data_IF_220092205713
#
_entry.id   IF_220092205713
#
_cell.length_a   1.000
_cell.length_b   1.000
_cell.length_c   1.000
_cell.angle_alpha   90.00
_cell.angle_beta   90.00
_cell.angle_gamma   90.00
#
_symmetry.space_group_name_H-M   'P 1'
#
loop_
_entity.id
_entity.type
_entity.pdbx_description
1 polymer ?
#
# COMPACT_ATOMS: atom_id res chain seq x y z
N UNK A 1 -18.95 -64.05 25.30
CA UNK A 1 -17.84 -63.31 25.78
C UNK A 1 -17.18 -63.07 24.42
N UNK A 2 -16.58 -61.64 23.67
CA UNK A 2 -16.31 -60.60 24.34
C UNK A 2 -16.53 -59.65 23.26
N UNK A 3 -16.73 -58.55 24.00
CA UNK A 3 -16.39 -57.01 23.04
C UNK A 3 -15.14 -56.68 22.83
N UNK A 4 -15.08 -55.53 21.84
CA UNK A 4 -13.98 -55.06 21.59
C UNK A 4 -14.45 -53.99 20.11
N UNK A 5 -15.20 -52.67 20.12
CA UNK A 5 -15.06 -51.08 20.16
C UNK A 5 -14.33 -51.06 19.04
N UNK A 6 -15.08 -49.90 18.28
CA UNK A 6 -14.59 -48.78 17.28
C UNK A 6 -13.47 -47.70 17.57
N UNK A 7 -13.18 -47.69 16.43
CA UNK A 7 -12.12 -46.45 15.97
C UNK A 7 -12.27 -46.32 15.10
N UNK A 8 -13.11 -45.35 14.21
CA UNK A 8 -12.92 -44.54 13.33
C UNK A 8 -12.34 -43.37 13.22
N UNK A 9 -11.41 -43.00 13.00
CA UNK A 9 -10.66 -41.67 13.05
C UNK A 9 -10.91 -41.15 12.01
N UNK A 10 -11.63 -40.66 11.28
CA UNK A 10 -11.68 -39.49 10.55
C UNK A 10 -11.35 -38.54 10.25
N UNK A 11 -10.36 -38.58 9.91
CA UNK A 11 -9.00 -37.20 9.85
C UNK A 11 -9.97 -36.11 9.23
N UNK A 12 -10.56 -35.09 10.13
CA UNK A 12 -10.89 -34.09 9.12
C UNK A 12 -10.17 -33.10 8.70
N UNK A 13 -9.73 -33.49 7.85
CA UNK A 13 -8.72 -32.12 7.04
C UNK A 13 -9.17 -31.22 6.64
N UNK A 14 -9.42 -30.34 7.41
CA UNK A 14 -10.43 -28.92 6.52
C UNK A 14 -9.49 -28.43 5.70
N UNK A 15 -9.65 -28.43 4.68
CA UNK A 15 -9.12 -27.16 3.35
C UNK A 15 -9.96 -25.73 3.67
N UNK A 16 -9.18 -25.09 4.17
CA UNK A 16 -9.43 -23.44 4.62
C UNK A 16 -8.91 -23.34 2.18
N UNK A 17 -10.20 -23.65 1.62
CA UNK A 17 -10.56 -22.82 0.59
C UNK A 17 -10.72 -21.98 0.18
N UNK A 18 -10.27 -21.14 0.27
CA UNK A 18 -11.26 -19.46 -0.14
C UNK A 18 -11.67 -20.34 -1.15
N UNK A 19 -12.48 -19.72 -1.72
CA UNK A 19 -13.36 -20.20 -2.82
C UNK A 19 -13.15 -19.28 -3.85
N UNK A 20 -12.55 -19.42 -4.75
CA UNK A 20 -11.98 -19.06 -6.01
C UNK A 20 -12.80 -17.85 -6.60
N UNK A 21 -14.07 -17.75 -6.30
CA UNK A 21 -15.18 -16.65 -6.54
C UNK A 21 -15.06 -15.62 -5.70
N UNK A 22 -14.56 -15.97 -4.28
CA UNK A 22 -14.28 -15.11 -3.45
C UNK A 22 -12.89 -14.10 -3.50
N UNK A 23 -11.85 -14.65 -3.98
CA UNK A 23 -10.67 -14.78 -4.49
C UNK A 23 -10.85 -13.75 -5.79
N UNK A 24 -11.58 -14.17 -6.55
CA UNK A 24 -12.12 -13.25 -7.94
C UNK A 24 -12.85 -11.72 -8.15
N UNK A 25 -13.82 -11.77 -6.75
CA UNK A 25 -14.15 -10.39 -6.14
C UNK A 25 -13.55 -9.83 -5.26
N UNK A 26 -12.11 -10.09 -4.49
CA UNK A 26 -11.62 -9.56 -3.79
C UNK A 26 -10.30 -8.99 -4.47
N UNK A 27 -10.20 -9.28 -5.67
CA UNK A 27 -8.69 -8.70 -6.43
C UNK A 27 -8.92 -7.10 -6.81
N UNK A 28 -10.01 -6.18 -7.52
CA UNK A 28 -9.96 -5.10 -6.93
C UNK A 28 -9.55 -4.30 -6.06
N UNK A 29 -10.35 -4.78 -5.02
CA UNK A 29 -10.15 -4.23 -3.79
C UNK A 29 -8.69 -4.29 -3.50
N UNK A 30 -7.94 -4.87 -3.59
CA UNK A 30 -6.54 -5.83 -3.03
C UNK A 30 -5.47 -5.08 -3.98
N UNK A 31 -5.91 -4.42 -5.55
CA UNK A 31 -5.31 -3.18 -6.13
C UNK A 31 -5.83 -2.24 -5.54
N UNK A 32 -6.61 -1.92 -4.83
CA UNK A 32 -6.50 -0.31 -4.78
C UNK A 32 -6.11 -0.13 -3.32
N UNK A 33 -5.74 -1.40 -2.30
CA UNK A 33 -5.10 -1.25 -1.15
C UNK A 33 -3.22 -1.20 -1.49
N UNK A 34 -3.21 -1.86 -2.88
CA UNK A 34 -1.32 -1.64 -3.00
C UNK A 34 -1.59 -0.28 -3.53
N UNK A 35 -1.98 0.66 -3.65
CA UNK A 35 -2.19 1.96 -4.27
C UNK A 35 -1.31 2.71 -2.95
N UNK A 36 -1.66 2.28 -1.92
CA UNK A 36 -0.71 2.92 -0.46
C UNK A 36 0.23 2.60 -1.15
N UNK A 37 1.04 1.62 -1.07
CA UNK A 37 2.45 0.90 -1.45
C UNK A 37 2.65 2.57 -2.38
N UNK A 38 2.30 2.37 -3.16
CA UNK A 38 2.38 3.16 -4.63
C UNK A 38 2.14 4.41 -4.28
N UNK A 39 1.80 5.04 -3.35
CA UNK A 39 1.67 6.49 -2.77
C UNK A 39 3.17 6.60 -1.94
N UNK A 40 3.18 5.48 -1.00
CA UNK A 40 4.68 5.93 -0.29
C UNK A 40 5.93 5.96 -1.60
N UNK A 41 5.89 5.20 -3.12
CA UNK A 41 6.73 5.42 -3.28
C UNK A 41 6.91 6.43 -4.50
N UNK A 42 5.62 7.07 -4.66
CA UNK A 42 5.42 8.42 -5.26
C UNK A 42 6.85 9.43 -4.05
N UNK A 43 6.42 9.34 -3.04
CA UNK A 43 6.58 9.92 -2.02
C UNK A 43 8.47 10.11 -1.92
N UNK A 44 8.43 8.70 -1.57
CA UNK A 44 10.25 8.22 -1.18
C UNK A 44 11.07 9.07 -2.77
N UNK A 45 10.64 8.32 -3.84
CA UNK A 45 11.01 8.55 -4.83
C UNK A 45 10.95 10.33 -5.41
N UNK A 46 10.65 10.66 -5.50
CA UNK A 46 10.39 11.70 -5.32
C UNK A 46 10.90 13.55 -4.66
N UNK A 47 10.55 12.90 -3.30
CA UNK A 47 11.72 13.64 -2.02
C UNK A 47 13.65 13.29 -2.49
N UNK A 48 13.50 12.25 -3.11
CA UNK A 48 14.72 11.59 -3.27
C UNK A 48 15.66 12.39 -4.62
N UNK A 49 14.44 12.79 -5.68
CA UNK A 49 14.99 13.33 -6.63
C UNK A 49 14.81 14.89 -6.35
N UNK A 50 14.03 15.54 -5.62
CA UNK A 50 14.15 16.69 -5.17
C UNK A 50 15.09 17.15 -4.49
N UNK A 51 15.40 16.36 -3.27
CA UNK A 51 16.71 16.89 -2.37
C UNK A 51 18.12 16.85 -3.69
N UNK A 52 18.08 16.11 -4.57
CA UNK A 52 19.42 16.03 -5.44
C UNK A 52 19.50 17.24 -6.63
N UNK A 53 17.97 17.42 -6.94
CA UNK A 53 18.01 18.75 -7.60
C UNK A 53 17.89 19.62 -7.15
N UNK A 54 17.90 19.88 -5.90
CA UNK A 54 18.06 21.22 -5.08
C UNK A 54 19.24 21.43 -4.46
N UNK A 55 20.05 21.18 -4.76
CA UNK A 55 21.80 20.54 -4.29
C UNK A 55 21.26 20.44 -2.23
N UNK A 56 20.96 19.08 -2.31
CA UNK A 56 21.28 18.29 -1.17
C UNK A 56 20.22 18.42 0.05
N UNK A 57 19.35 19.89 -0.34
CA UNK A 57 18.36 20.64 0.56
C UNK A 57 17.51 19.50 1.95
N UNK A 58 18.01 19.44 2.99
CA UNK A 58 17.72 18.31 4.13
C UNK A 58 16.09 18.16 4.71
N UNK A 59 15.46 19.88 4.03
CA UNK A 59 13.69 19.59 4.10
C UNK A 59 13.29 18.22 3.60
N UNK A 60 13.61 17.54 2.64
CA UNK A 60 12.89 16.57 1.56
C UNK A 60 13.16 15.64 2.40
N UNK A 61 14.22 15.36 3.11
CA UNK A 61 14.64 13.48 3.87
C UNK A 61 13.48 14.14 4.47
N UNK A 62 13.19 15.29 5.51
CA UNK A 62 12.64 15.10 6.58
C UNK A 62 10.87 15.60 5.96
N UNK A 63 10.23 16.05 5.23
CA UNK A 63 9.30 16.05 4.69
C UNK A 63 9.00 14.31 4.32
N UNK A 64 9.92 13.28 3.60
CA UNK A 64 9.16 12.10 3.28
C UNK A 64 9.45 11.22 5.16
N UNK A 65 10.27 11.53 5.70
CA UNK A 65 9.91 10.65 7.14
C UNK A 65 8.88 11.18 8.04
N UNK A 66 8.96 12.35 7.58
CA UNK A 66 7.26 12.72 8.34
C UNK A 66 6.03 12.76 7.63
N UNK A 67 5.63 12.29 6.43
CA UNK A 67 4.75 11.71 5.87
C UNK A 67 4.70 10.34 6.38
N UNK A 68 5.89 9.57 5.79
CA UNK A 68 6.04 8.39 6.70
C UNK A 68 5.34 8.09 8.02
N UNK A 69 5.87 8.57 8.77
CA UNK A 69 5.43 8.92 10.70
C UNK A 69 4.03 9.24 10.70
N UNK A 70 2.98 9.86 9.57
CA UNK A 70 1.32 10.01 9.31
C UNK A 70 1.24 8.84 8.75
N UNK A 71 1.57 7.88 8.20
CA UNK A 71 0.34 7.20 7.06
C UNK A 71 1.08 5.88 7.88
N UNK A 72 2.13 5.71 8.32
CA UNK A 72 2.77 4.02 8.30
C UNK A 72 1.48 3.03 8.96
N UNK A 73 0.80 3.63 9.57
CA UNK A 73 -0.32 2.89 10.54
C UNK A 73 -1.26 2.31 8.88
N UNK A 74 -1.83 3.25 8.62
CA UNK A 74 -2.67 3.02 6.82
C UNK A 74 -1.92 1.97 6.41
N UNK A 75 -0.24 2.10 5.74
CA UNK A 75 0.36 0.95 4.72
C UNK A 75 -0.05 -0.26 5.57
N UNK A 76 0.17 -0.58 7.22
CA UNK A 76 -0.02 -1.85 7.76
C UNK A 76 -1.24 -2.10 8.32
N UNK A 77 -2.63 -1.16 7.99
CA UNK A 77 -3.57 -1.60 7.39
C UNK A 77 -4.01 -2.24 6.52
N UNK A 78 -3.34 -1.64 5.25
CA UNK A 78 -3.24 -2.08 3.96
C UNK A 78 -2.67 -3.66 3.57
N UNK A 79 -1.58 -3.79 4.48
CA UNK A 79 -1.12 -5.43 4.37
C UNK A 79 -1.87 -5.91 5.22
N UNK A 80 -2.29 -5.90 6.41
CA UNK A 80 -3.11 -7.28 6.95
C UNK A 80 -4.39 -7.12 6.20
N UNK A 81 -5.09 -6.16 5.59
CA UNK A 81 -6.36 -6.44 5.01
C UNK A 81 -6.05 -7.12 3.86
N UNK A 82 -4.99 -6.90 2.93
CA UNK A 82 -4.26 -7.56 1.85
C UNK A 82 -4.36 -9.09 2.14
N UNK A 83 -3.48 -9.20 3.06
CA UNK A 83 -3.55 -10.83 3.78
C UNK A 83 -4.70 -11.99 3.62
N UNK A 84 -5.64 -11.26 4.68
CA UNK A 84 -6.58 -11.34 4.78
C UNK A 84 -7.81 -11.99 3.78
N UNK A 85 -7.50 -10.97 2.37
CA UNK A 85 -8.26 -11.08 1.34
C UNK A 85 -7.58 -12.00 0.89
N UNK A 86 -6.79 -13.06 0.75
CA UNK A 86 -5.77 -13.94 0.10
C UNK A 86 -4.54 -13.03 -1.21
N UNK A 87 -4.84 -11.66 -0.82
CA UNK A 87 -3.87 -11.54 -1.78
C UNK A 87 -2.49 -11.33 -1.04
N UNK A 88 -1.54 -10.77 -1.49
CA UNK A 88 -0.13 -10.90 -1.29
C UNK A 88 0.72 -12.13 -2.43
N UNK A 89 0.08 -12.03 -3.61
CA UNK A 89 1.16 -12.76 -4.09
C UNK A 89 2.61 -12.08 -4.54
N UNK A 90 3.44 -12.52 -4.90
CA UNK A 90 4.83 -12.23 -5.03
C UNK A 90 4.95 -11.34 -6.16
N UNK A 91 6.00 -10.28 -5.55
CA UNK A 91 5.93 -8.61 -6.51
C UNK A 91 4.67 -8.12 -6.97
N UNK A 92 3.36 -8.14 -6.54
CA UNK A 92 1.86 -6.97 -6.74
C UNK A 92 2.48 -5.86 -5.69
N UNK A 93 3.12 -5.95 -5.03
CA UNK A 93 3.43 -4.48 -3.98
C UNK A 93 4.78 -3.77 -4.49
N UNK A 94 5.45 -4.77 -5.60
CA UNK A 94 6.50 -4.08 -5.80
C UNK A 94 6.04 -3.43 -7.39
N UNK A 95 5.28 -4.41 -7.88
CA UNK A 95 4.85 -3.40 -9.55
C UNK A 95 3.45 -2.56 -8.98
N UNK A 96 3.13 -2.12 -7.98
CA UNK A 96 2.71 -0.66 -7.24
C UNK A 96 3.34 -0.11 -6.96
N UNK A 97 4.62 -0.04 -6.28
CA UNK A 97 5.57 0.71 -6.10
C UNK A 97 5.94 1.03 -7.28
N UNK A 98 6.87 0.77 -8.47
CA UNK A 98 7.35 0.62 -9.82
C UNK A 98 6.47 1.43 -10.21
N UNK A 99 4.64 1.18 -10.27
CA UNK A 99 4.00 1.99 -11.01
C UNK A 99 3.54 3.41 -10.70
N UNK A 100 3.52 3.68 -9.44
CA UNK A 100 3.55 5.11 -9.03
C UNK A 100 4.64 5.75 -9.55
N UNK A 101 5.75 5.09 -8.86
CA UNK A 101 7.41 5.72 -9.12
C UNK A 101 7.86 5.96 -10.84
N UNK A 102 7.17 5.23 -10.98
CA UNK A 102 7.18 6.20 -13.00
C UNK A 102 5.94 6.63 -13.56
N UNK A 103 5.05 6.88 -12.58
CA UNK A 103 4.04 8.29 -13.28
C UNK A 103 4.57 9.22 -12.36
N UNK A 104 5.23 9.76 -10.96
CA UNK A 104 5.67 10.64 -10.49
C UNK A 104 6.97 10.98 -11.33
N UNK A 105 7.59 10.32 -11.88
CA UNK A 105 9.22 10.69 -12.45
C UNK A 105 8.48 11.19 -13.86
N UNK A 106 7.37 10.60 -14.64
CA UNK A 106 7.19 11.43 -15.61
C UNK A 106 6.79 12.49 -15.43
N UNK A 107 5.96 12.87 -14.55
CA UNK A 107 5.34 13.89 -14.11
C UNK A 107 6.47 15.16 -13.70
N UNK A 108 7.63 14.90 -13.29
CA UNK A 108 8.67 15.33 -13.12
C UNK A 108 9.54 15.74 -14.54
N UNK A 109 9.36 14.73 -15.19
CA UNK A 109 10.26 14.96 -16.54
C UNK A 109 9.94 15.67 -17.17
N UNK A 110 8.78 15.91 -17.29
CA UNK A 110 7.97 16.69 -18.28
C UNK A 110 7.74 17.96 -17.89
N UNK A 111 8.04 18.20 -16.53
CA UNK A 111 7.87 20.16 -15.58
C UNK A 111 8.51 20.46 -16.80
N UNK A 112 8.11 22.00 -16.86
CA UNK A 112 9.14 22.78 -17.11
C UNK A 112 9.99 24.05 -16.73
N UNK A 113 9.96 23.49 -15.02
CA UNK A 113 10.97 24.16 -13.96
C UNK A 113 10.92 23.09 -12.95
N UNK A 114 11.97 22.39 -12.65
CA UNK A 114 12.30 21.35 -12.06
C UNK A 114 12.27 22.02 -10.52
N UNK A 115 12.26 23.52 -10.10
CA UNK A 115 12.76 23.75 -9.08
C UNK A 115 11.17 24.33 -8.18
N UNK A 116 10.75 24.56 -9.24
CA UNK A 116 8.76 24.98 -9.27
C UNK A 116 8.36 23.39 -8.65
N UNK A 117 8.55 22.47 -9.65
CA UNK A 117 7.92 21.68 -9.41
C UNK A 117 8.44 20.72 -7.88
N UNK A 118 9.50 21.15 -7.34
CA UNK A 118 9.83 20.52 -6.19
C UNK A 118 9.24 20.83 -4.96
N UNK A 119 9.23 22.35 -5.00
CA UNK A 119 8.64 22.95 -3.88
C UNK A 119 7.29 23.17 -4.01
N UNK A 120 6.38 22.94 -4.52
CA UNK A 120 4.89 22.27 -4.74
C UNK A 120 4.80 21.34 -4.39
N UNK A 121 5.68 20.41 -4.99
CA UNK A 121 5.50 18.41 -4.45
C UNK A 121 6.36 18.35 -2.78
N UNK A 122 6.90 19.45 -2.16
CA UNK A 122 7.63 19.52 -0.86
C UNK A 122 6.25 19.93 -0.32
N UNK A 123 5.55 20.97 -0.21
CA UNK A 123 4.63 21.42 0.45
C UNK A 123 3.07 21.01 0.17
N UNK A 124 3.03 20.24 -0.81
CA UNK A 124 1.28 19.37 -1.01
C UNK A 124 2.09 17.87 0.04
N UNK A 125 3.92 17.31 0.04
CA UNK A 125 3.75 16.52 1.16
C UNK A 125 3.71 16.90 2.58
N UNK A 126 4.09 18.43 2.66
CA UNK A 126 3.91 18.76 4.15
C UNK A 126 2.66 19.27 4.94
N UNK A 127 1.50 19.44 3.77
CA UNK A 127 0.67 20.19 4.42
C UNK A 127 -0.57 18.66 4.30
N UNK A 128 0.24 17.23 4.08
CA UNK A 128 -0.67 16.38 4.19
C UNK A 128 -1.60 15.95 3.33
N UNK A 129 -1.11 16.53 1.78
CA UNK A 129 -2.35 17.05 0.84
C UNK A 129 -2.24 15.31 0.02
N UNK A 130 -0.81 14.96 0.17
CA UNK A 130 -0.47 13.49 -0.35
C UNK A 130 -0.84 12.26 0.73
N UNK A 131 -0.78 12.80 1.86
CA UNK A 131 -1.36 11.61 2.94
C UNK A 131 -2.51 10.46 2.29
N UNK A 132 -2.54 9.28 2.59
CA UNK A 132 -3.20 8.49 2.15
C UNK A 132 -4.54 8.57 2.35
N UNK A 133 -5.39 8.58 3.89
CA UNK A 133 -6.14 9.34 4.47
C UNK A 133 -6.98 10.37 3.38
N UNK A 134 -6.10 11.15 2.69
CA UNK A 134 -6.55 12.52 2.03
C UNK A 134 -6.79 11.84 0.45
N UNK A 135 -6.14 10.89 -0.26
CA UNK A 135 -5.82 10.61 -1.30
C UNK A 135 -6.90 9.29 -1.71
N UNK A 136 -7.19 8.79 -0.73
CA UNK A 136 -7.78 7.56 -0.51
C UNK A 136 -8.72 7.45 0.39
N UNK A 137 -9.80 8.10 0.56
CA UNK A 137 -10.18 7.95 1.84
C UNK A 137 -11.59 6.97 1.72
N UNK A 138 -12.16 6.99 0.21
CA UNK A 138 -12.62 5.26 0.32
C UNK A 138 -12.43 4.20 0.48
N UNK A 139 -11.05 3.81 -0.08
CA UNK A 139 -10.69 3.08 0.00
C UNK A 139 -10.05 2.39 1.62
N UNK A 140 -9.37 3.47 2.43
CA UNK A 140 -8.99 3.27 3.64
C UNK A 140 -10.29 2.47 4.64
N UNK A 141 -11.25 3.50 4.42
CA UNK A 141 -12.61 3.18 4.91
C UNK A 141 -13.05 1.71 4.78
N UNK A 142 -12.80 1.36 3.35
CA UNK A 142 -13.46 0.06 2.92
C UNK A 142 -12.44 -0.78 4.39
N UNK A 143 -11.18 -0.61 4.30
CA UNK A 143 -10.15 -1.57 4.89
C UNK A 143 -9.98 -1.48 6.36
N UNK A 144 -10.74 -0.41 6.96
CA UNK A 144 -11.03 -0.48 8.10
C UNK A 144 -12.10 -1.00 8.82
N UNK A 145 -13.26 -0.91 7.96
CA UNK A 145 -14.11 -1.72 7.74
C UNK A 145 -14.28 -3.59 8.10
N UNK A 146 -13.25 -4.05 6.91
CA UNK A 146 -12.97 -5.35 6.79
C UNK A 146 -11.63 -5.70 7.87
N UNK A 147 -11.01 -4.25 8.44
CA UNK A 147 -9.99 -4.89 9.54
C UNK A 147 -11.03 -4.77 11.18
N UNK A 148 -12.00 -4.20 11.34
CA UNK A 148 -12.94 -4.10 12.37
C UNK A 148 -13.90 -5.62 12.59
N UNK A 149 -14.52 -6.28 11.64
CA UNK A 149 -15.42 -7.40 11.30
C UNK A 149 -14.49 -9.22 11.53
#
# INVERSE_FOLDING_TARGET
MRRFVLCVAALSLFPFTISAQEQASNTPLIGELMAFHGSKAIVDAMTTHCYENTGLDPIYKDAAANWYLRNISYLDLADRVITRLGGAAEGQQQAAETYGGSQIMSAFNQAGDKDVFCKTFLEQVQSGTLDIDKQLPSVLKQAQEISAG
#
